data_IF_793771738543
#
_entry.id   IF_793771738543
#
_cell.length_a   1.000
_cell.length_b   1.000
_cell.length_c   1.000
_cell.angle_alpha   90.00
_cell.angle_beta   90.00
_cell.angle_gamma   90.00
#
_symmetry.space_group_name_H-M   'P 1'
#
loop_
_entity.id
_entity.type
_entity.pdbx_description
1 polymer ?
#
# COMPACT_ATOMS: atom_id res chain seq x y z
N UNK A 1 -17.78 1.67 -21.49
CA UNK A 1 -16.98 1.23 -21.33
C UNK A 1 -16.01 1.51 -20.37
N UNK A 2 -15.75 0.10 -19.43
CA UNK A 2 -15.20 -0.15 -17.98
C UNK A 2 -13.79 0.45 -17.80
N UNK A 3 -13.90 1.75 -16.92
CA UNK A 3 -12.05 1.55 -16.27
C UNK A 3 -12.39 1.55 -15.37
N UNK A 4 -11.06 0.50 -14.99
CA UNK A 4 -10.37 -0.04 -13.97
C UNK A 4 -9.93 1.08 -12.91
N UNK A 5 -9.89 1.28 -11.95
CA UNK A 5 -8.89 2.30 -10.75
C UNK A 5 -7.87 1.99 -11.40
N UNK A 6 -6.89 2.89 -11.37
CA UNK A 6 -5.07 2.79 -11.30
C UNK A 6 -4.60 1.83 -10.44
N UNK A 7 -4.27 0.80 -10.84
CA UNK A 7 -3.02 -0.11 -10.15
C UNK A 7 -1.78 -0.74 -10.27
N UNK A 8 -1.34 -0.90 -9.31
CA UNK A 8 0.33 -1.11 -9.46
C UNK A 8 -0.21 -2.46 -8.23
N UNK A 9 1.76 -3.22 -8.90
CA UNK A 9 2.13 -4.22 -8.07
C UNK A 9 3.64 -3.57 -7.27
N UNK A 10 3.94 -3.44 -5.84
CA UNK A 10 4.73 -3.19 -5.24
C UNK A 10 5.49 -4.43 -4.26
N UNK A 11 6.85 -4.66 -4.38
CA UNK A 11 7.56 -5.70 -3.82
C UNK A 11 7.72 -4.95 -2.58
N UNK A 12 7.54 -5.68 -1.38
CA UNK A 12 7.75 -5.07 -0.06
C UNK A 12 9.60 -5.77 -0.11
N UNK A 13 10.17 -5.04 0.57
CA UNK A 13 11.45 -4.82 0.77
C UNK A 13 12.29 -4.48 2.01
N UNK A 14 11.42 -3.65 2.75
CA UNK A 14 12.22 -4.18 3.83
C UNK A 14 11.90 -5.24 5.02
N UNK A 15 12.72 -5.34 6.02
CA UNK A 15 12.94 -6.71 6.64
C UNK A 15 11.98 -7.32 7.26
N UNK A 16 11.52 -6.29 7.51
CA UNK A 16 10.00 -7.06 8.64
C UNK A 16 9.07 -6.88 7.76
N UNK A 17 8.52 -6.03 6.96
CA UNK A 17 7.48 -6.38 5.67
C UNK A 17 6.15 -5.68 6.51
N UNK A 18 5.23 -5.96 6.18
CA UNK A 18 4.10 -4.92 6.80
C UNK A 18 3.70 -5.07 8.41
N UNK A 19 4.70 -4.65 9.19
CA UNK A 19 4.04 -4.81 10.76
C UNK A 19 3.69 -3.40 11.15
N UNK A 20 3.36 -3.67 12.45
CA UNK A 20 2.62 -2.20 12.91
C UNK A 20 3.04 -0.65 12.81
N UNK A 21 4.44 -0.79 12.44
CA UNK A 21 5.49 0.52 11.90
C UNK A 21 4.92 0.83 10.63
N UNK A 22 5.48 0.03 10.02
CA UNK A 22 5.37 0.11 8.52
C UNK A 22 3.97 0.55 7.78
N UNK A 23 3.04 -0.47 8.87
CA UNK A 23 1.66 -0.32 8.22
C UNK A 23 1.03 0.99 8.51
N UNK A 24 1.46 1.45 9.74
CA UNK A 24 1.24 3.05 10.32
C UNK A 24 1.50 4.09 9.02
N UNK A 25 2.82 4.00 8.56
CA UNK A 25 3.36 4.67 7.38
C UNK A 25 2.28 4.96 6.74
N UNK A 26 1.94 3.50 6.14
CA UNK A 26 1.10 3.48 4.87
C UNK A 26 0.25 3.93 5.04
N UNK A 27 -0.78 4.24 6.28
CA UNK A 27 -1.76 4.71 6.28
C UNK A 27 -1.99 6.36 6.32
N UNK A 28 -1.03 6.49 7.32
CA UNK A 28 -0.32 8.23 6.79
C UNK A 28 -0.73 8.46 5.89
N UNK A 29 0.30 7.98 4.35
CA UNK A 29 0.39 8.45 3.64
C UNK A 29 -0.64 8.64 2.81
N UNK A 30 -1.55 7.17 2.78
CA UNK A 30 -2.58 7.59 2.28
C UNK A 30 -3.95 8.51 2.31
N UNK A 31 -3.77 9.12 3.90
CA UNK A 31 -4.33 10.21 4.61
C UNK A 31 -4.56 11.73 4.17
N UNK A 32 -3.24 11.41 3.13
CA UNK A 32 -2.66 13.10 3.14
C UNK A 32 -3.26 13.42 1.78
N UNK A 33 -4.08 12.10 0.85
CA UNK A 33 -4.74 11.84 -0.64
C UNK A 33 -5.92 12.29 -0.22
N UNK A 34 -6.64 13.04 -1.38
CA UNK A 34 -8.05 12.42 -1.63
C UNK A 34 -8.00 11.29 -2.76
N UNK A 35 -7.87 10.24 -1.95
CA UNK A 35 -7.98 8.65 -2.50
C UNK A 35 -8.42 7.93 -1.94
N UNK A 36 -9.10 6.87 -2.36
CA UNK A 36 -9.59 5.66 -2.01
C UNK A 36 -8.79 4.29 -2.22
N UNK A 37 -7.68 4.29 -1.43
CA UNK A 37 -6.62 3.25 -1.56
C UNK A 37 -7.18 1.90 -1.23
N UNK A 38 -6.96 1.09 -1.99
CA UNK A 38 -7.10 -1.04 -0.99
C UNK A 38 -6.34 -1.65 -1.67
N UNK A 39 -5.93 -2.02 -1.20
CA UNK A 39 -4.64 -2.89 -1.41
C UNK A 39 -5.00 -4.54 -0.79
N UNK A 40 -4.12 -5.41 -2.14
CA UNK A 40 -4.42 -6.52 -2.17
C UNK A 40 -3.49 -7.79 -2.14
N UNK A 41 -3.55 -8.57 -1.58
CA UNK A 41 -2.53 -10.18 -1.78
C UNK A 41 -3.38 -11.11 -1.80
N UNK A 42 -2.65 -12.24 -2.06
CA UNK A 42 -3.58 -13.65 -2.25
C UNK A 42 -4.92 -13.80 -2.23
N UNK A 43 -5.25 -12.64 -2.73
CA UNK A 43 -7.43 -12.90 -3.01
C UNK A 43 -8.07 -12.11 -1.73
N UNK A 44 -6.98 -11.73 -0.94
CA UNK A 44 -7.50 -10.60 0.32
C UNK A 44 -7.53 -9.24 0.18
N UNK A 45 -8.64 -8.64 -0.11
CA UNK A 45 -8.09 -7.14 -0.38
C UNK A 45 -8.76 -5.74 0.91
N UNK A 46 -8.11 -5.41 1.09
CA UNK A 46 -8.30 -4.85 2.53
C UNK A 46 -8.33 -3.19 2.28
N UNK A 47 -8.67 -1.95 2.94
CA UNK A 47 -8.65 -0.65 2.58
C UNK A 47 -7.30 -0.33 3.36
N UNK A 48 -6.68 0.42 2.24
CA UNK A 48 -4.81 1.10 2.72
C UNK A 48 -4.63 1.96 3.84
N UNK A 49 -6.24 2.40 4.11
CA UNK A 49 -6.33 3.51 5.36
C UNK A 49 -6.47 2.34 6.78
N UNK A 50 -6.73 1.03 6.41
CA UNK A 50 -6.49 0.24 8.19
C UNK A 50 -5.38 -0.13 8.07
N UNK A 51 -5.00 0.11 9.05
CA UNK A 51 -3.69 -0.92 10.09
C UNK A 51 -3.71 -1.39 10.17
N UNK A 52 -4.81 -2.76 10.69
CA UNK A 52 -5.41 -3.47 10.84
C UNK A 52 -5.50 -4.50 9.76
N UNK A 53 -6.44 -4.33 8.91
CA UNK A 53 -6.22 -4.54 7.79
C UNK A 53 -5.11 -5.08 7.14
N UNK A 54 -4.07 -3.84 7.14
CA UNK A 54 -2.83 -4.21 6.64
C UNK A 54 -1.69 -5.66 7.70
N UNK A 55 -2.36 -5.19 8.32
CA UNK A 55 -1.34 -6.36 9.45
C UNK A 55 -1.62 -7.76 9.09
N UNK A 56 -2.89 -7.95 8.64
CA UNK A 56 -3.93 -8.93 8.42
C UNK A 56 -3.42 -9.69 6.72
N UNK A 57 -2.81 -8.66 5.98
CA UNK A 57 -2.26 -9.22 4.45
C UNK A 57 -1.13 -10.46 4.72
N UNK A 58 -0.67 -10.10 5.77
CA UNK A 58 0.84 -10.47 6.06
C UNK A 58 1.36 -10.87 5.32
N UNK A 59 1.55 -9.56 4.81
CA UNK A 59 2.90 -9.47 3.78
C UNK A 59 4.54 -9.21 3.86
N UNK A 60 4.95 -10.01 3.76
CA UNK A 60 6.90 -10.26 4.65
C UNK A 60 7.70 -9.80 3.89
N UNK A 61 9.08 -9.70 3.84
CA UNK A 61 9.51 -9.46 2.75
C UNK A 61 9.57 -9.88 1.55
N UNK A 62 9.80 -9.54 0.02
CA UNK A 62 9.70 -10.25 -1.05
C UNK A 62 8.16 -10.67 -1.56
N UNK A 63 7.16 -10.35 -0.55
CA UNK A 63 6.12 -10.73 -1.01
C UNK A 63 5.50 -9.42 -2.15
N UNK A 64 4.47 -9.81 -2.71
CA UNK A 64 4.01 -8.55 -3.60
C UNK A 64 2.75 -8.62 -3.32
N UNK A 65 1.98 -6.80 -2.96
CA UNK A 65 1.20 -6.62 -3.00
C UNK A 65 0.69 -5.80 -4.14
N UNK A 66 -0.52 -5.68 -4.23
CA UNK A 66 -1.42 -5.07 -5.70
C UNK A 66 -2.36 -4.37 -4.63
N UNK A 67 -1.48 -2.39 -4.87
CA UNK A 67 -2.49 -1.08 -4.57
C UNK A 67 -3.23 -0.39 -5.85
N UNK A 68 -4.45 -0.34 -5.74
CA UNK A 68 -5.05 0.56 -6.54
C UNK A 68 -5.73 1.61 -5.40
N UNK A 69 -6.11 3.15 -6.41
CA UNK A 69 -6.50 4.01 -6.02
C UNK A 69 -7.76 4.79 -6.75
N UNK A 70 -8.91 4.74 -5.93
CA UNK A 70 -10.01 6.06 -7.29
C UNK A 70 -9.90 7.11 -6.41
N UNK A 71 -10.22 8.40 -6.73
CA UNK A 71 -10.33 9.77 -6.73
C UNK A 71 -9.30 10.35 -7.45
N UNK A 72 -9.38 12.09 -6.95
CA UNK A 72 -8.89 13.14 -7.82
C UNK A 72 -7.40 12.52 -7.45
N UNK A 73 -6.79 12.40 -6.47
CA UNK A 73 -5.75 11.83 -5.78
C UNK A 73 -5.36 10.54 -6.38
N UNK A 74 -5.31 9.96 -7.12
CA UNK A 74 -5.20 8.08 -7.25
C UNK A 74 -3.84 8.13 -7.56
N UNK A 75 -3.33 8.99 -8.57
CA UNK A 75 -1.76 8.54 -9.06
C UNK A 75 -0.94 9.20 -8.08
N UNK A 76 -1.59 10.61 -7.76
CA UNK A 76 -0.82 11.22 -6.79
C UNK A 76 -0.20 10.17 -5.60
N UNK A 77 -1.21 9.71 -4.91
CA UNK A 77 -1.54 8.56 -4.01
C UNK A 77 -0.28 7.44 -4.30
N UNK A 78 -0.60 6.81 -5.60
CA UNK A 78 0.33 5.42 -5.81
C UNK A 78 1.63 6.16 -6.18
N UNK A 79 1.88 7.23 -6.41
CA UNK A 79 3.59 7.62 -6.66
C UNK A 79 3.89 7.95 -5.04
N UNK A 80 3.14 8.30 -4.08
CA UNK A 80 3.73 7.89 -3.16
C UNK A 80 4.13 7.42 -2.08
N UNK A 81 3.34 6.24 -2.40
CA UNK A 81 3.44 4.84 -1.72
C UNK A 81 4.16 4.07 -2.50
N UNK A 82 4.05 4.12 -3.84
CA UNK A 82 5.36 3.61 -4.45
C UNK A 82 6.65 3.51 -3.46
N UNK A 83 6.75 5.22 -3.69
CA UNK A 83 8.21 5.70 -3.05
C UNK A 83 8.27 5.33 -1.21
N UNK A 84 7.20 5.11 -0.80
CA UNK A 84 7.41 4.68 0.30
C UNK A 84 8.19 3.33 0.49
N UNK A 85 7.12 2.57 -0.20
CA UNK A 85 7.40 1.09 -0.32
C UNK A 85 8.50 0.66 -0.70
N UNK A 86 9.29 1.19 -1.71
CA UNK A 86 10.68 1.41 -2.32
C UNK A 86 11.45 1.66 -1.77
N UNK A 87 11.34 2.26 -0.69
CA UNK A 87 12.34 3.15 0.18
C UNK A 87 12.11 2.48 1.54
N UNK A 88 11.85 1.23 1.16
CA UNK A 88 11.80 -0.24 2.61
C UNK A 88 11.16 0.88 3.69
N UNK A 89 9.97 1.90 3.75
CA UNK A 89 9.47 2.63 4.80
C UNK A 89 10.04 3.25 5.62
N UNK A 90 11.34 3.60 5.28
CA UNK A 90 12.70 4.21 5.76
C UNK A 90 13.45 3.25 6.44
N UNK A 91 13.06 2.15 6.43
CA UNK A 91 13.40 1.21 7.37
C UNK A 91 14.99 0.26 6.77
N UNK A 92 15.21 -0.63 7.56
CA UNK A 92 16.39 -1.43 6.67
C UNK A 92 15.75 -2.22 5.42
N UNK A 93 16.57 -2.03 4.07
CA UNK A 93 16.14 -3.41 3.11
C UNK A 93 16.67 -4.50 3.08
#
# INVERSE_FOLDING_TARGET
>A
MNTSPPARIFTICNRRGLHARSSAKFVKCVTEFDAEVKVSRDGQTVSGASIMGLLMLGAARDSEIEVSAEGPDAVAALDALEALVSGGFGEDC
#
